data_IF_973754328563
#
_entry.id   IF_973754328563
#
_cell.length_a   1.000
_cell.length_b   1.000
_cell.length_c   1.000
_cell.angle_alpha   90.00
_cell.angle_beta   90.00
_cell.angle_gamma   90.00
#
_symmetry.space_group_name_H-M   'P 1'
#
loop_
_entity.id
_entity.type
_entity.pdbx_description
1 polymer ?
#
# COMPACT_ATOMS: atom_id res chain seq x y z
N UNK A 1 0.73 4.44 -9.13
CA UNK A 1 1.71 5.60 -9.71
C UNK A 1 2.88 4.97 -9.91
N UNK A 2 3.64 5.93 -10.84
CA UNK A 2 5.23 5.79 -11.23
C UNK A 2 6.30 5.99 -10.34
N UNK A 3 6.07 7.21 -9.36
CA UNK A 3 6.57 8.13 -8.83
C UNK A 3 5.50 7.66 -7.02
N UNK A 4 6.74 7.00 -6.35
CA UNK A 4 6.29 6.64 -4.90
C UNK A 4 5.95 7.96 -3.89
N UNK A 5 6.64 9.21 -4.10
CA UNK A 5 6.25 10.11 -3.05
C UNK A 5 5.37 10.79 -3.69
N UNK A 6 4.98 10.85 -4.62
CA UNK A 6 3.71 11.33 -5.29
C UNK A 6 2.62 10.61 -4.93
N UNK A 7 2.82 8.85 -5.17
CA UNK A 7 1.82 8.34 -3.96
C UNK A 7 1.48 8.48 -2.64
N UNK A 8 2.40 8.68 -1.84
CA UNK A 8 2.77 9.04 -0.39
C UNK A 8 1.30 10.55 -0.13
N UNK A 9 1.98 11.38 -0.85
CA UNK A 9 1.12 12.61 -0.62
C UNK A 9 -0.56 12.20 -1.36
N UNK A 10 -0.62 12.28 -2.05
CA UNK A 10 -2.28 11.39 -2.83
C UNK A 10 -2.81 10.97 -1.72
N UNK A 11 -1.73 10.28 -1.01
CA UNK A 11 -2.60 9.04 0.27
C UNK A 11 -3.13 10.33 1.47
N UNK A 12 -2.05 11.03 1.92
CA UNK A 12 -2.29 12.06 2.72
C UNK A 12 -3.86 13.41 2.38
N UNK A 13 -3.65 13.32 0.97
CA UNK A 13 -4.65 14.14 0.20
C UNK A 13 -5.98 13.67 0.47
N UNK A 14 -6.18 12.50 -0.05
CA UNK A 14 -7.33 11.29 0.14
C UNK A 14 -7.73 11.38 1.73
N UNK A 15 -6.94 11.10 2.46
CA UNK A 15 -7.62 11.58 3.98
C UNK A 15 -7.85 12.24 4.16
N UNK A 16 -7.84 13.86 3.79
CA UNK A 16 -7.84 15.02 4.11
C UNK A 16 -9.52 14.91 3.09
N UNK A 17 -9.38 14.76 1.98
CA UNK A 17 -10.58 15.50 1.67
C UNK A 17 -11.57 14.08 1.53
N UNK A 18 -11.59 13.46 2.08
CA UNK A 18 -12.67 11.96 2.72
C UNK A 18 -13.24 12.47 4.07
N UNK A 19 -12.48 13.27 4.93
CA UNK A 19 -12.48 13.78 5.86
C UNK A 19 -13.02 14.98 6.13
N UNK A 20 -12.69 15.67 5.02
CA UNK A 20 -13.93 17.22 4.72
C UNK A 20 -14.69 17.08 4.20
N UNK A 21 -15.20 16.00 3.18
CA UNK A 21 -16.15 15.89 2.87
C UNK A 21 -17.47 14.81 3.94
N UNK A 22 -17.03 14.10 4.48
CA UNK A 22 -17.67 13.55 6.35
C UNK A 22 -18.58 14.42 6.29
N UNK A 23 -17.51 15.71 6.98
CA UNK A 23 -18.37 16.61 7.66
C UNK A 23 -18.78 17.58 7.09
N UNK A 24 -18.94 17.81 6.01
CA UNK A 24 -20.04 18.38 5.04
C UNK A 24 -20.97 18.20 4.94
N UNK A 25 -21.25 16.21 4.85
CA UNK A 25 -22.56 15.62 5.49
C UNK A 25 -22.89 14.99 6.77
N UNK A 26 -22.05 15.94 7.87
CA UNK A 26 -23.01 15.59 9.05
C UNK A 26 -22.23 14.23 9.72
N UNK A 27 -21.37 13.55 8.88
CA UNK A 27 -20.82 12.28 9.58
C UNK A 27 -19.11 12.26 9.80
N UNK A 28 -18.49 11.36 10.71
CA UNK A 28 -17.11 11.31 10.53
C UNK A 28 -16.61 10.33 10.12
N UNK A 29 -15.99 10.43 8.96
CA UNK A 29 -14.80 9.42 8.53
C UNK A 29 -13.62 9.01 9.26
N UNK A 30 -13.92 7.69 9.69
CA UNK A 30 -12.86 7.22 10.86
C UNK A 30 -11.44 6.31 10.21
N UNK A 31 -10.40 6.38 10.52
CA UNK A 31 -9.60 5.30 9.52
C UNK A 31 -8.66 4.71 10.80
N UNK A 32 -9.06 4.70 11.68
CA UNK A 32 -8.53 4.04 12.90
C UNK A 32 -8.22 2.51 12.19
N UNK A 33 -7.69 1.76 12.73
CA UNK A 33 -7.23 0.14 12.15
C UNK A 33 -8.55 -0.71 12.68
N UNK A 34 -9.10 -0.43 13.64
CA UNK A 34 -9.91 -0.96 14.59
C UNK A 34 -10.78 -0.21 15.18
N UNK A 35 -11.89 0.54 14.76
CA UNK A 35 -12.50 1.57 15.69
C UNK A 35 -13.52 0.91 16.47
N UNK A 36 -14.05 0.18 15.90
CA UNK A 36 -15.13 -1.17 16.60
C UNK A 36 -15.44 -3.14 16.51
N UNK A 37 -15.14 -3.42 17.76
CA UNK A 37 -14.51 -4.69 18.34
C UNK A 37 -15.24 -5.46 17.43
N UNK A 38 -16.38 -5.40 17.10
CA UNK A 38 -16.82 -6.59 16.44
C UNK A 38 -16.87 -6.48 15.04
N UNK A 39 -16.72 -6.14 14.18
CA UNK A 39 -16.53 -5.58 12.58
C UNK A 39 -15.23 -5.14 12.04
N UNK A 40 -15.01 -5.43 11.11
CA UNK A 40 -13.47 -5.89 10.35
C UNK A 40 -13.09 -4.64 10.56
N UNK A 41 -11.71 -4.51 10.73
CA UNK A 41 -10.75 -3.12 10.98
C UNK A 41 -10.57 -2.57 9.46
N UNK A 42 -10.28 -1.27 9.68
CA UNK A 42 -9.71 -0.63 8.26
C UNK A 42 -8.06 -0.91 8.06
N UNK A 43 -7.68 -1.76 6.84
CA UNK A 43 -6.65 -1.84 6.64
C UNK A 43 -5.93 -0.72 5.82
N UNK A 44 -4.36 -0.73 5.00
CA UNK A 44 -4.23 -0.35 4.14
C UNK A 44 -3.67 -0.97 3.56
N UNK A 45 -3.92 -1.72 2.36
CA UNK A 45 -2.91 -2.48 1.61
C UNK A 45 -2.20 -2.35 0.50
N UNK A 46 -0.92 -2.01 0.22
CA UNK A 46 0.24 -1.91 -0.87
C UNK A 46 0.25 -2.66 -1.74
N UNK A 47 0.14 -2.07 -2.84
CA UNK A 47 0.11 -2.70 -4.55
C UNK A 47 1.78 -1.89 -4.77
N UNK A 48 2.73 -2.83 -4.87
CA UNK A 48 4.35 -2.22 -4.71
C UNK A 48 4.39 -3.00 -6.42
N UNK A 49 5.03 -2.43 -6.90
CA UNK A 49 6.15 -2.50 -8.18
C UNK A 49 7.62 -2.29 -8.19
N UNK A 50 8.51 -2.67 -9.19
CA UNK A 50 9.71 -2.20 -8.92
C UNK A 50 9.66 -1.95 -10.62
N UNK A 51 10.35 -0.99 -10.92
CA UNK A 51 10.97 -0.80 -12.49
C UNK A 51 11.91 -0.27 -12.64
N UNK A 52 12.75 -0.56 -13.86
CA UNK A 52 14.24 -0.56 -14.00
C UNK A 52 13.82 0.82 -14.75
N UNK A 53 15.63 1.42 -15.09
CA UNK A 53 15.66 2.75 -15.72
C UNK A 53 15.19 3.07 -16.89
N UNK A 54 15.33 1.51 -17.47
CA UNK A 54 14.19 1.34 -18.85
C UNK A 54 12.72 1.94 -18.97
N UNK A 55 12.35 1.51 -17.58
CA UNK A 55 10.40 1.71 -16.97
C UNK A 55 9.94 0.17 -17.02
N UNK A 56 10.59 -0.64 -17.09
CA UNK A 56 10.49 -2.34 -17.48
C UNK A 56 10.00 -2.84 -15.57
N UNK A 57 8.89 -3.47 -15.69
CA UNK A 57 8.91 -3.82 -14.18
C UNK A 57 9.46 -5.12 -14.46
N UNK A 58 10.34 -4.96 -13.21
CA UNK A 58 11.19 -5.92 -12.92
C UNK A 58 10.78 -7.37 -11.61
N UNK A 59 9.36 -7.30 -11.66
CA UNK A 59 8.64 -8.29 -10.67
C UNK A 59 7.92 -9.04 -11.38
N UNK A 60 7.78 -8.32 -13.26
CA UNK A 60 6.88 -9.06 -14.05
C UNK A 60 7.78 -10.20 -14.31
N UNK A 61 7.22 -11.70 -14.45
CA UNK A 61 6.89 -12.99 -15.46
C UNK A 61 6.83 -13.13 -16.62
N UNK A 62 8.17 -13.22 -16.59
CA UNK A 62 8.12 -13.86 -18.17
C UNK A 62 8.01 -15.15 -18.97
N UNK A 63 6.20 -14.74 -18.92
CA UNK A 63 5.49 -16.09 -19.27
C UNK A 63 5.63 -17.70 -19.28
N UNK A 64 5.03 -17.75 -17.76
CA UNK A 64 5.29 -19.08 -17.36
C UNK A 64 4.69 -19.62 -16.06
N UNK A 65 4.72 -20.75 -15.70
CA UNK A 65 3.95 -20.65 -14.24
C UNK A 65 5.02 -20.34 -13.31
N UNK A 66 6.27 -19.91 -13.36
CA UNK A 66 7.26 -19.85 -12.62
C UNK A 66 7.08 -18.39 -11.52
N UNK A 67 7.27 -17.77 -10.52
CA UNK A 67 7.78 -16.23 -10.01
C UNK A 67 9.05 -15.93 -10.58
N UNK A 68 8.75 -14.71 -10.47
CA UNK A 68 9.94 -14.00 -11.30
C UNK A 68 11.12 -14.25 -10.17
N UNK A 69 12.73 -14.50 -10.24
CA UNK A 69 13.76 -14.34 -9.12
C UNK A 69 13.66 -12.87 -8.27
N UNK A 70 13.38 -11.47 -8.93
CA UNK A 70 13.64 -10.50 -8.38
C UNK A 70 12.32 -10.32 -7.22
N UNK A 71 10.84 -10.73 -7.69
CA UNK A 71 9.98 -10.44 -7.03
C UNK A 71 10.24 -11.55 -5.49
N UNK A 72 10.52 -13.21 -6.02
CA UNK A 72 11.18 -13.84 -5.16
C UNK A 72 12.01 -13.41 -3.76
N UNK A 73 13.05 -12.89 -4.29
CA UNK A 73 13.55 -11.77 -3.60
C UNK A 73 13.40 -10.68 -2.57
N UNK A 74 12.41 -9.96 -3.22
CA UNK A 74 11.52 -8.76 -2.42
C UNK A 74 10.71 -9.59 -1.78
N UNK A 75 10.29 -10.14 -1.74
CA UNK A 75 9.37 -11.31 -1.07
C UNK A 75 10.29 -11.74 0.33
N UNK A 76 11.56 -11.94 0.26
CA UNK A 76 12.20 -12.73 1.12
C UNK A 76 12.53 -11.29 2.29
N UNK A 77 12.77 -10.33 1.67
CA UNK A 77 13.03 -8.90 2.58
C UNK A 77 12.39 -8.74 3.21
N UNK A 78 10.81 -9.26 2.53
CA UNK A 78 9.56 -8.42 2.85
C UNK A 78 9.18 -8.87 4.74
N UNK A 79 9.62 -10.57 4.44
CA UNK A 79 9.48 -11.42 5.29
C UNK A 79 10.22 -11.22 6.64
N UNK A 80 11.84 -11.22 6.18
CA UNK A 80 13.12 -10.64 7.11
C UNK A 80 12.13 -9.23 7.93
N UNK A 81 12.09 -8.61 7.57
CA UNK A 81 12.23 -7.18 8.22
C UNK A 81 10.49 -7.11 8.43
N UNK A 82 10.19 -7.74 8.56
CA UNK A 82 8.32 -7.84 8.57
C UNK A 82 8.26 -7.45 10.10
N UNK A 83 8.58 -7.84 11.16
CA UNK A 83 8.32 -7.77 12.75
C UNK A 83 8.77 -5.81 12.88
N UNK A 84 9.93 -5.70 12.23
CA UNK A 84 10.38 -4.17 12.08
C UNK A 84 9.27 -3.26 11.49
N UNK A 85 8.88 -3.76 10.38
CA UNK A 85 7.66 -2.90 9.22
C UNK A 85 6.51 -2.83 10.34
N UNK A 86 6.03 -3.65 10.92
CA UNK A 86 4.81 -3.60 11.54
C UNK A 86 5.08 -2.12 12.77
N UNK A 87 6.14 -1.83 13.03
CA UNK A 87 6.11 -0.58 14.18
C UNK A 87 6.05 0.64 13.21
N UNK A 88 5.87 0.78 11.75
CA UNK A 88 5.96 1.92 11.22
C UNK A 88 4.37 2.08 10.75
#
# INVERSE_FOLDING_TARGET
RKDVMRAADDLVMLKRLVRAQARRHGVTACFMAKPIEKYAGSGMHFHVSLQDDAGKNVFAEAGGESWSPPLLQGLGGLIQTMAESMLV
#
